data_IF_424069324287
#
_entry.id   IF_424069324287
#
_cell.length_a   1.000
_cell.length_b   1.000
_cell.length_c   1.000
_cell.angle_alpha   90.00
_cell.angle_beta   90.00
_cell.angle_gamma   90.00
#
_symmetry.space_group_name_H-M   'P 1'
#
loop_
_entity.id
_entity.type
_entity.pdbx_description
1 polymer ?
#
# COMPACT_ATOMS: atom_id res chain seq x y z
N UNK A 1 -1.29 -34.29 -4.69
CA UNK A 1 -1.08 -33.45 -4.26
C UNK A 1 -0.35 -32.08 -5.09
N UNK A 2 -0.58 -32.32 -6.34
CA UNK A 2 -0.33 -31.53 -7.36
C UNK A 2 -1.77 -30.51 -7.59
N UNK A 3 -2.76 -31.06 -7.33
CA UNK A 3 -4.15 -30.63 -8.35
C UNK A 3 -4.36 -28.99 -7.70
N UNK A 4 -4.14 -28.72 -6.29
CA UNK A 4 -4.40 -27.26 -5.74
C UNK A 4 -3.81 -26.29 -6.70
N UNK A 5 -2.04 -26.50 -6.98
CA UNK A 5 -0.94 -25.90 -7.69
C UNK A 5 -1.80 -25.65 -8.87
N UNK A 6 -2.37 -27.11 -9.64
CA UNK A 6 -2.45 -26.97 -11.18
C UNK A 6 -4.32 -25.69 -11.49
N UNK A 7 -5.38 -26.27 -10.61
CA UNK A 7 -6.24 -25.39 -10.43
C UNK A 7 -6.38 -24.43 -10.21
N UNK A 8 -5.35 -23.54 -9.45
CA UNK A 8 -4.60 -22.53 -9.03
C UNK A 8 -4.07 -21.85 -10.19
N UNK A 9 -3.27 -22.14 -10.98
CA UNK A 9 -2.90 -21.52 -12.24
C UNK A 9 -3.45 -22.04 -13.18
N UNK A 10 -4.13 -22.59 -13.73
CA UNK A 10 -4.96 -22.89 -14.80
C UNK A 10 -6.27 -22.46 -15.09
N UNK A 11 -7.00 -22.16 -13.65
CA UNK A 11 -8.32 -22.11 -13.25
C UNK A 11 -8.46 -20.54 -12.71
N UNK A 12 -7.72 -20.70 -11.65
CA UNK A 12 -7.93 -19.10 -10.73
C UNK A 12 -6.76 -17.85 -10.80
N UNK A 13 -6.02 -18.01 -10.95
CA UNK A 13 -4.30 -17.11 -11.37
C UNK A 13 -4.48 -17.07 -12.62
N UNK A 14 -5.17 -17.51 -13.70
CA UNK A 14 -4.89 -17.24 -15.22
C UNK A 14 -3.49 -16.10 -15.75
N UNK A 15 -3.48 -16.35 -16.90
CA UNK A 15 -2.33 -14.69 -17.42
C UNK A 15 -3.38 -14.07 -17.51
N UNK A 16 -4.58 -13.90 -17.68
CA UNK A 16 -5.88 -12.64 -18.42
C UNK A 16 -5.92 -11.93 -16.50
N UNK A 17 -6.23 -12.76 -15.57
CA UNK A 17 -6.56 -12.53 -14.31
C UNK A 17 -5.39 -12.08 -13.75
N UNK A 18 -4.18 -12.30 -13.84
CA UNK A 18 -2.71 -11.96 -13.18
C UNK A 18 -2.67 -10.84 -14.27
N UNK A 19 -2.57 -10.02 -15.26
CA UNK A 19 -2.45 -9.04 -16.08
C UNK A 19 -3.67 -8.15 -15.18
N UNK A 20 -5.25 -8.44 -15.59
CA UNK A 20 -6.31 -7.38 -14.99
C UNK A 20 -5.72 -7.30 -13.43
N UNK A 21 -5.34 -7.93 -12.08
CA UNK A 21 -5.11 -7.88 -11.03
C UNK A 21 -3.36 -7.55 -10.82
N UNK A 22 -3.04 -7.29 -11.78
CA UNK A 22 -1.75 -6.42 -11.78
C UNK A 22 -1.78 -4.77 -12.26
N UNK A 23 -2.92 -4.44 -12.65
CA UNK A 23 -3.25 -3.17 -13.21
C UNK A 23 -4.39 -2.79 -12.08
N UNK A 24 -5.16 -3.65 -11.51
CA UNK A 24 -5.90 -3.26 -9.97
C UNK A 24 -4.59 -2.74 -9.02
N UNK A 25 -3.83 -3.72 -8.72
CA UNK A 25 -2.82 -2.90 -7.60
C UNK A 25 -1.98 -1.58 -8.02
N UNK A 26 -1.35 -1.52 -9.42
CA UNK A 26 -0.81 -0.25 -9.96
C UNK A 26 -2.21 1.13 -9.90
N UNK A 27 -3.24 0.77 -10.52
CA UNK A 27 -4.49 1.95 -10.22
C UNK A 27 -4.40 2.61 -8.37
N UNK A 28 -4.51 1.07 -7.33
CA UNK A 28 -4.63 1.36 -6.20
C UNK A 28 -3.22 2.31 -5.72
N UNK A 29 -2.14 1.78 -6.26
CA UNK A 29 -1.04 2.37 -5.85
C UNK A 29 -0.75 3.90 -6.61
N UNK A 30 -1.41 4.15 -8.11
CA UNK A 30 -1.40 5.45 -8.46
C UNK A 30 -2.21 6.64 -7.07
N UNK A 31 -3.48 6.24 -6.87
CA UNK A 31 -4.69 6.58 -5.59
C UNK A 31 -4.07 6.78 -4.55
N UNK A 32 -3.13 5.72 -3.58
CA UNK A 32 -2.36 6.12 -2.75
C UNK A 32 -1.29 7.51 -2.71
N UNK A 33 -0.16 7.26 -3.81
CA UNK A 33 0.50 8.18 -4.06
C UNK A 33 0.02 9.74 -4.63
N UNK A 34 -1.30 9.57 -5.02
CA UNK A 34 -2.36 11.01 -4.85
C UNK A 34 -2.53 11.67 -3.39
N UNK A 35 -3.44 10.42 -3.03
CA UNK A 35 -3.69 11.06 -1.55
C UNK A 35 -2.39 11.53 -0.65
N UNK A 36 -1.48 10.99 -0.71
CA UNK A 36 0.33 10.90 -0.28
C UNK A 36 0.53 12.69 -0.78
N UNK A 37 0.49 12.95 -1.38
CA UNK A 37 0.58 14.28 -2.08
C UNK A 37 1.00 15.54 -0.75
N UNK A 38 2.24 16.06 -0.56
CA UNK A 38 2.08 16.83 0.11
C UNK A 38 2.92 16.50 1.20
N UNK A 39 2.69 14.85 1.74
CA UNK A 39 2.40 14.33 2.84
C UNK A 39 4.14 13.40 3.14
N UNK A 40 4.62 13.39 4.38
CA UNK A 40 5.66 12.68 5.14
C UNK A 40 5.38 10.92 4.55
N UNK A 41 4.50 10.74 3.80
CA UNK A 41 4.52 9.07 3.26
C UNK A 41 4.49 9.22 1.51
N UNK A 42 4.78 8.17 1.45
CA UNK A 42 5.29 7.53 0.16
C UNK A 42 4.79 5.63 -0.31
N UNK A 43 4.24 5.56 -1.37
CA UNK A 43 3.99 4.01 -1.76
C UNK A 43 4.91 3.40 -2.77
N UNK A 44 6.27 2.18 -2.43
CA UNK A 44 7.09 1.53 -3.93
C UNK A 44 5.76 0.41 -3.63
N UNK A 45 6.23 0.09 -4.62
CA UNK A 45 6.07 -1.41 -5.31
C UNK A 45 5.38 -2.09 -6.78
N UNK A 46 5.00 -2.70 -7.14
CA UNK A 46 5.02 -3.47 -8.20
C UNK A 46 3.57 -4.16 -8.40
N UNK A 47 2.93 -3.94 -9.25
CA UNK A 47 1.46 -4.95 -9.14
C UNK A 47 0.78 -4.24 -7.71
N UNK A 48 0.29 -6.29 -7.26
CA UNK A 48 -0.28 -6.05 -6.22
C UNK A 48 0.56 -6.12 -5.19
N UNK A 49 1.83 -5.72 -5.27
CA UNK A 49 2.54 -5.76 -3.97
C UNK A 49 3.19 -4.74 -3.78
N UNK A 50 2.65 -3.92 -2.50
CA UNK A 50 3.20 -2.57 -2.05
C UNK A 50 3.67 -2.54 -0.65
N UNK A 51 4.50 -1.11 -0.58
CA UNK A 51 4.87 -0.87 0.80
C UNK A 51 4.71 0.73 1.03
N UNK A 52 3.97 0.69 2.52
CA UNK A 52 3.78 2.34 2.58
C UNK A 52 5.00 2.97 3.19
N UNK A 53 5.53 3.76 2.95
CA UNK A 53 7.05 4.42 4.08
C UNK A 53 6.74 6.02 4.46
N UNK A 54 6.88 6.11 5.49
CA UNK A 54 6.52 7.47 6.61
C UNK A 54 8.31 7.90 6.95
N UNK A 55 8.59 8.59 5.71
CA UNK A 55 9.99 9.07 6.51
C UNK A 55 10.62 10.36 7.07
N UNK A 56 11.08 10.99 7.68
CA UNK A 56 11.27 12.24 8.57
C UNK A 56 11.66 13.23 7.72
N UNK A 57 12.03 13.19 6.50
CA UNK A 57 12.59 13.97 5.46
C UNK A 57 11.75 13.93 4.08
N UNK A 58 10.28 13.29 4.16
CA UNK A 58 9.26 12.96 3.39
C UNK A 58 10.23 12.37 1.73
N UNK A 59 10.79 11.55 1.83
CA UNK A 59 11.33 11.48 0.73
C UNK A 59 10.16 10.45 -0.44
N UNK A 60 10.36 10.94 -1.89
CA UNK A 60 9.15 10.77 -2.57
C UNK A 60 9.63 9.09 -3.04
N UNK A 61 8.70 8.86 -4.10
CA UNK A 61 9.04 7.19 -4.76
C UNK A 61 10.40 6.66 -5.25
N UNK A 62 10.59 8.20 -6.04
CA UNK A 62 11.75 7.98 -7.08
C UNK A 62 13.18 7.75 -5.85
N UNK A 63 13.35 8.51 -5.36
CA UNK A 63 14.01 8.22 -4.02
C UNK A 63 14.32 7.09 -3.36
N UNK A 64 13.80 6.40 -3.58
CA UNK A 64 13.56 4.88 -2.25
C UNK A 64 13.85 3.85 -3.67
N UNK A 65 14.85 3.33 -3.43
CA UNK A 65 15.31 2.67 -5.04
C UNK A 65 15.84 1.00 -4.15
N UNK A 66 16.57 1.43 -3.05
CA UNK A 66 16.18 0.19 -2.06
C UNK A 66 16.10 0.63 -0.71
N UNK A 67 16.87 -0.55 0.12
CA UNK A 67 16.64 -0.53 1.77
C UNK A 67 17.37 0.72 2.51
N UNK A 68 18.11 0.90 2.09
CA UNK A 68 19.22 1.50 2.21
C UNK A 68 19.10 2.92 2.64
N UNK A 69 18.03 3.45 1.60
CA UNK A 69 17.56 4.76 1.31
C UNK A 69 16.86 5.47 2.16
N UNK A 70 16.06 4.62 2.88
CA UNK A 70 14.63 4.98 3.55
C UNK A 70 15.31 4.23 4.77
N UNK A 71 15.77 3.39 5.36
CA UNK A 71 16.02 2.74 6.66
C UNK A 71 16.33 3.77 7.76
N UNK A 72 17.27 4.40 8.23
CA UNK A 72 17.81 5.40 8.89
C UNK A 72 16.55 7.14 8.86
N UNK A 73 15.92 6.88 8.04
CA UNK A 73 15.04 8.37 8.04
C UNK A 73 13.85 7.81 8.16
N UNK A 74 13.10 6.22 8.54
CA UNK A 74 11.85 5.87 8.54
C UNK A 74 11.70 6.60 9.97
N UNK A 75 10.23 7.24 9.82
CA UNK A 75 9.22 7.74 11.01
C UNK A 75 8.78 6.92 11.52
N UNK A 76 9.10 6.02 11.98
CA UNK A 76 8.54 4.99 13.18
C UNK A 76 7.48 4.78 14.13
N UNK A 77 7.42 5.71 14.96
CA UNK A 77 6.03 6.30 15.24
C UNK A 77 4.78 6.68 14.60
N UNK A 78 5.17 7.46 13.40
CA UNK A 78 3.97 8.08 12.60
C UNK A 78 3.80 6.68 11.84
N UNK A 79 4.45 6.10 11.16
CA UNK A 79 3.97 4.67 10.59
C UNK A 79 3.46 3.48 11.25
N UNK A 80 3.62 3.14 12.61
CA UNK A 80 2.99 3.02 13.97
C UNK A 80 1.51 3.47 14.02
N UNK A 81 1.45 4.71 13.80
CA UNK A 81 0.00 5.38 14.07
C UNK A 81 -0.52 4.93 13.08
N UNK A 82 -0.22 5.10 11.68
CA UNK A 82 -0.92 4.82 10.36
C UNK A 82 -1.50 3.20 10.62
N UNK A 83 -0.49 2.65 10.63
CA UNK A 83 -0.95 1.05 11.15
C UNK A 83 -2.28 1.08 12.02
N UNK A 84 -1.96 1.42 13.09
CA UNK A 84 -3.21 1.28 14.37
C UNK A 84 -4.17 1.70 13.51
N UNK A 85 -4.12 2.72 13.53
CA UNK A 85 -5.66 3.61 12.59
C UNK A 85 -6.17 2.46 11.39
N UNK A 86 -5.17 2.27 10.02
CA UNK A 86 -5.62 1.19 9.33
C UNK A 86 -6.35 0.05 10.52
N UNK A 87 -5.71 -0.53 11.05
CA UNK A 87 -6.39 -1.65 12.09
C UNK A 87 -7.73 -1.13 12.49
N UNK A 88 -7.94 0.04 13.51
CA UNK A 88 -9.04 0.81 13.86
C UNK A 88 -10.16 0.77 13.03
N UNK A 89 -9.46 1.23 11.88
CA UNK A 89 -10.58 0.87 10.34
C UNK A 89 -10.98 -0.45 9.83
N UNK A 90 -10.70 -1.50 10.20
CA UNK A 90 -10.48 -2.94 9.71
C UNK A 90 -10.04 -3.69 9.01
N UNK A 91 -8.37 -2.72 8.37
CA UNK A 91 -7.80 -3.26 7.59
C UNK A 91 -6.48 -3.47 7.78
N UNK A 92 -6.26 -4.93 7.49
CA UNK A 92 -5.10 -5.50 8.30
C UNK A 92 -3.98 -5.19 6.63
N UNK A 93 -2.82 -4.63 7.79
CA UNK A 93 -1.60 -4.36 6.49
C UNK A 93 -0.62 -4.84 7.52
N UNK A 94 0.66 -5.04 6.76
CA UNK A 94 1.91 -5.36 7.86
C UNK A 94 2.50 -3.96 8.21
N UNK A 95 3.05 -4.36 9.86
CA UNK A 95 2.77 -3.02 11.05
C UNK A 95 4.31 -2.32 9.89
N UNK A 96 5.08 -3.40 9.45
CA UNK A 96 6.44 -2.45 8.52
C UNK A 96 6.02 -1.82 6.86
N UNK A 97 4.41 -1.49 6.83
CA UNK A 97 3.57 -0.75 5.96
C UNK A 97 3.86 -1.53 4.46
N UNK A 98 4.08 -3.25 4.44
CA UNK A 98 4.00 -3.41 3.22
C UNK A 98 2.74 -4.16 3.18
N UNK A 99 1.75 -4.78 1.99
CA UNK A 99 1.10 -5.36 1.42
C UNK A 99 0.62 -5.83 0.29
N UNK A 100 -0.07 -6.85 0.23
CA UNK A 100 -0.24 -8.05 -0.70
C UNK A 100 -1.82 -8.28 -1.00
N UNK A 101 -2.35 -7.62 -2.31
CA UNK A 101 -3.41 -7.66 -2.67
C UNK A 101 -3.56 -9.39 -2.53
N UNK A 102 -5.41 -9.54 -2.19
CA UNK A 102 -6.24 -10.90 -2.11
C UNK A 102 -6.70 -10.74 -3.99
N UNK A 103 -6.97 -11.50 -4.66
CA UNK A 103 -7.85 -11.74 -5.93
C UNK A 103 -9.06 -11.11 -5.68
N UNK A 104 -9.80 -11.45 -3.94
CA UNK A 104 -11.42 -11.53 -3.53
C UNK A 104 -11.51 -9.82 -3.65
N UNK A 105 -10.37 -9.15 -3.38
CA UNK A 105 -10.60 -7.77 -3.08
C UNK A 105 -11.15 -7.10 -4.18
N UNK A 106 -12.56 -6.39 -4.02
CA UNK A 106 -13.56 -5.99 -4.53
C UNK A 106 -12.79 -4.43 -5.15
N UNK A 107 -13.03 -3.50 -6.03
CA UNK A 107 -12.80 -2.34 -6.58
C UNK A 107 -13.09 -1.17 -5.25
N UNK A 108 -14.21 -1.40 -4.96
CA UNK A 108 -15.31 -0.63 -3.80
C UNK A 108 -14.51 -0.94 -2.71
N UNK A 109 -13.75 -2.35 -1.94
CA UNK A 109 -13.04 -2.44 -0.71
C UNK A 109 -11.92 -1.62 -0.80
N UNK A 110 -11.17 -1.58 -2.25
CA UNK A 110 -9.88 -0.62 -2.61
C UNK A 110 -10.62 0.79 -2.43
N UNK A 111 -11.12 1.19 -2.75
CA UNK A 111 -11.65 2.76 -2.83
C UNK A 111 -11.99 3.58 -1.21
N UNK A 112 -12.64 2.32 -0.81
CA UNK A 112 -13.17 2.53 0.72
C UNK A 112 -11.83 2.93 1.65
N UNK A 113 -10.87 1.92 1.09
CA UNK A 113 -9.14 1.91 2.06
C UNK A 113 -8.59 3.31 1.51
N UNK A 114 -8.55 3.73 0.26
CA UNK A 114 -8.22 4.90 -0.24
C UNK A 114 -9.20 5.91 0.87
N UNK A 115 -10.08 5.66 0.87
CA UNK A 115 -10.76 6.89 1.88
C UNK A 115 -10.35 6.90 3.02
N UNK A 116 -10.29 5.86 3.75
CA UNK A 116 -9.63 5.75 4.73
C UNK A 116 -8.21 6.65 5.12
N UNK A 117 -7.52 6.21 3.90
CA UNK A 117 -6.03 6.98 4.09
C UNK A 117 -6.26 8.66 4.01
N UNK A 118 -7.38 9.30 3.40
CA UNK A 118 -7.18 10.72 3.12
C UNK A 118 -8.04 10.86 3.99
N UNK A 119 -8.70 10.46 5.18
CA UNK A 119 -9.16 10.61 6.20
C UNK A 119 -7.94 11.05 7.26
N UNK A 120 -6.82 10.02 7.83
CA UNK A 120 -5.89 9.84 8.40
C UNK A 120 -5.08 11.29 8.10
N UNK A 121 -4.82 11.00 6.13
CA UNK A 121 -4.30 12.43 5.80
C UNK A 121 -4.98 13.84 6.56
N UNK A 122 -6.09 14.00 6.72
CA UNK A 122 -6.77 15.27 7.04
C UNK A 122 -6.25 15.44 8.05
N UNK A 123 -6.70 14.31 8.86
CA UNK A 123 -6.92 14.07 10.25
C UNK A 123 -5.67 15.26 10.95
N UNK A 124 -4.23 13.93 10.42
CA UNK A 124 -2.66 14.49 11.08
C UNK A 124 -2.36 15.23 9.47
N UNK A 125 -2.91 16.53 9.48
CA UNK A 125 -1.97 17.17 8.30
C UNK A 125 -1.44 17.96 9.05
N UNK A 126 -1.46 18.59 10.45
CA UNK A 126 -0.42 19.16 11.03
C UNK A 126 1.14 18.15 11.33
N UNK A 127 0.86 17.35 11.31
CA UNK A 127 1.90 16.57 11.68
C UNK A 127 2.63 15.56 10.53
N UNK A 128 1.81 15.22 9.38
CA UNK A 128 2.52 14.77 8.42
C UNK A 128 2.93 15.32 6.91
N UNK A 129 2.79 16.52 6.64
CA UNK A 129 3.03 17.94 6.47
C UNK A 129 4.79 17.60 6.01
N UNK A 130 4.88 17.87 4.45
CA UNK A 130 6.31 18.06 3.99
C UNK A 130 7.20 19.01 4.51
#
# INVERSE_FOLDING_TARGET
MLNAGYTGLSEVFTREVADAFHQRGEALRAQLLEVFQGARFTVTGLGTLMCIHATTNGLSRDQIQCKDDWTTVEDGDLKRLFWLEMLEAGYWIHPRGSMALNLALTAADMDRFVGTVRDFCKRHQAMIRK
#
